data_IF_575502930842
#
_entry.id   IF_575502930842
#
_cell.length_a   1.000
_cell.length_b   1.000
_cell.length_c   1.000
_cell.angle_alpha   90.00
_cell.angle_beta   90.00
_cell.angle_gamma   90.00
#
_symmetry.space_group_name_H-M   'P 1'
#
loop_
_entity.id
_entity.type
_entity.pdbx_description
1 polymer ?
#
# COMPACT_ATOMS: atom_id res chain seq x y z
N UNK A 1 7.46 -23.36 -1.59
CA UNK A 1 7.65 -21.84 -1.63
C UNK A 1 7.65 -21.24 -3.09
N UNK A 2 8.02 -22.10 -3.79
CA UNK A 2 7.94 -21.40 -5.29
C UNK A 2 6.50 -21.00 -5.86
N UNK A 3 5.10 -22.13 -5.01
CA UNK A 3 3.79 -21.66 -5.85
C UNK A 3 2.78 -20.51 -4.82
N UNK A 4 3.67 -19.97 -4.09
CA UNK A 4 3.03 -18.74 -3.58
C UNK A 4 3.40 -17.73 -3.80
N UNK A 5 4.58 -17.66 -4.64
CA UNK A 5 5.15 -16.50 -5.11
C UNK A 5 4.68 -16.47 -6.59
N UNK A 6 4.33 -17.45 -7.62
CA UNK A 6 3.58 -17.63 -8.54
C UNK A 6 2.03 -17.30 -8.72
N UNK A 7 1.75 -17.46 -7.37
CA UNK A 7 -0.10 -17.34 -7.56
C UNK A 7 0.01 -15.51 -7.06
N UNK A 8 1.05 -14.52 -6.66
CA UNK A 8 1.20 -13.52 -5.96
C UNK A 8 1.48 -12.43 -8.14
N UNK A 9 2.30 -13.60 -8.46
CA UNK A 9 2.80 -12.86 -9.86
C UNK A 9 1.83 -12.72 -10.86
N UNK A 10 0.82 -14.00 -10.60
CA UNK A 10 -0.33 -14.22 -11.26
C UNK A 10 -1.41 -13.11 -11.49
N UNK A 11 -1.55 -12.73 -10.17
CA UNK A 11 -2.75 -12.17 -9.35
C UNK A 11 -2.29 -10.59 -9.87
N UNK A 12 -1.05 -10.27 -9.75
CA UNK A 12 -0.38 -8.82 -10.08
C UNK A 12 -0.54 -8.86 -11.70
N UNK A 13 -0.98 -9.53 -12.85
CA UNK A 13 -0.24 -9.69 -14.42
C UNK A 13 -1.77 -9.91 -14.57
N UNK A 14 -2.92 -10.30 -13.64
CA UNK A 14 -4.39 -10.49 -14.40
C UNK A 14 -5.11 -9.06 -13.55
N UNK A 15 -4.66 -8.53 -13.11
CA UNK A 15 -5.21 -7.24 -12.52
C UNK A 15 -4.84 -6.24 -13.90
N UNK A 16 -5.04 -5.83 -15.11
CA UNK A 16 -4.96 -5.10 -16.05
C UNK A 16 -5.75 -3.88 -15.92
N UNK A 17 -6.67 -3.80 -14.61
CA UNK A 17 -7.39 -2.67 -14.80
C UNK A 17 -7.46 -1.69 -13.36
N UNK A 18 -6.24 -1.48 -12.91
CA UNK A 18 -5.84 -0.44 -11.68
C UNK A 18 -4.98 0.35 -12.20
N UNK A 19 -4.18 -0.08 -13.17
CA UNK A 19 -2.59 0.79 -13.81
C UNK A 19 -3.32 1.31 -15.34
N UNK A 20 -4.80 1.78 -15.29
CA UNK A 20 -4.70 3.01 -16.69
C UNK A 20 -6.25 3.59 -15.96
N UNK A 21 -5.94 4.62 -16.10
CA UNK A 21 -6.82 5.81 -16.32
C UNK A 21 -7.06 7.48 -15.09
N UNK A 22 -5.70 7.02 -14.52
CA UNK A 22 -5.53 8.10 -13.91
C UNK A 22 -5.09 9.81 -14.66
N UNK A 23 -5.37 9.82 -16.01
CA UNK A 23 -4.79 11.20 -16.39
C UNK A 23 -6.20 11.70 -17.48
N UNK A 24 -7.16 12.17 -16.40
CA UNK A 24 -8.24 12.98 -16.57
C UNK A 24 -7.65 14.59 -17.26
N UNK A 25 -8.24 14.82 -18.53
CA UNK A 25 -7.79 15.85 -19.44
C UNK A 25 -7.98 17.61 -18.57
N UNK A 26 -6.74 18.17 -18.37
CA UNK A 26 -7.04 19.96 -18.38
C UNK A 26 -5.52 20.67 -18.93
N UNK A 27 -6.11 21.77 -20.02
CA UNK A 27 -5.93 22.43 -20.94
C UNK A 27 -4.74 23.46 -20.38
N UNK A 28 -4.00 23.91 -21.06
CA UNK A 28 -2.84 24.81 -20.57
C UNK A 28 -1.40 24.74 -21.33
N UNK A 29 -1.43 25.68 -22.25
CA UNK A 29 0.12 25.59 -23.35
C UNK A 29 1.14 26.42 -22.48
N UNK A 30 2.47 25.29 -22.45
CA UNK A 30 3.54 25.10 -22.12
C UNK A 30 3.86 24.06 -22.01
N UNK A 31 5.23 23.21 -21.95
CA UNK A 31 5.81 22.21 -21.99
C UNK A 31 5.52 21.53 -21.14
N UNK A 32 4.68 20.17 -22.29
CA UNK A 32 4.50 18.85 -21.85
C UNK A 32 5.23 18.07 -20.83
N UNK A 33 5.25 17.78 -19.71
CA UNK A 33 5.91 17.02 -18.84
C UNK A 33 4.97 15.19 -19.39
N UNK A 34 5.85 14.69 -19.53
CA UNK A 34 5.49 13.37 -20.23
C UNK A 34 4.46 11.87 -19.10
N UNK A 35 4.76 12.67 -18.05
CA UNK A 35 4.35 12.58 -16.53
C UNK A 35 3.01 13.24 -16.40
N UNK A 36 1.34 12.66 -16.33
CA UNK A 36 0.63 13.68 -16.48
C UNK A 36 0.71 15.48 -15.91
N UNK A 37 0.02 16.04 -16.76
CA UNK A 37 0.25 17.59 -16.11
C UNK A 37 -0.27 18.44 -14.74
N UNK A 38 0.70 18.62 -13.96
CA UNK A 38 0.21 18.84 -12.69
C UNK A 38 1.47 18.22 -11.36
N UNK A 39 2.51 17.24 -12.02
CA UNK A 39 3.56 17.25 -11.93
C UNK A 39 4.95 17.76 -11.82
N UNK A 40 4.47 19.48 -12.18
CA UNK A 40 5.49 19.93 -12.32
C UNK A 40 6.12 21.00 -10.18
N UNK A 41 5.82 20.26 -9.73
CA UNK A 41 5.47 20.40 -8.41
C UNK A 41 5.74 19.37 -7.72
N UNK A 42 7.18 19.51 -6.81
CA UNK A 42 7.31 18.54 -5.60
C UNK A 42 5.87 17.63 -4.90
N UNK A 43 5.32 18.57 -4.41
CA UNK A 43 3.57 17.75 -4.09
C UNK A 43 2.87 17.36 -5.04
N UNK A 44 2.69 17.78 -6.32
CA UNK A 44 1.91 16.55 -7.35
C UNK A 44 2.50 15.27 -7.15
N UNK A 45 3.86 15.31 -7.36
CA UNK A 45 4.68 13.98 -7.37
C UNK A 45 4.64 13.55 -6.02
N UNK A 46 4.74 13.98 -5.08
CA UNK A 46 4.14 13.29 -3.50
C UNK A 46 2.50 12.23 -3.74
N UNK A 47 2.11 13.07 -4.04
CA UNK A 47 0.26 12.77 -4.14
C UNK A 47 0.17 11.55 -4.89
N UNK A 48 0.70 11.81 -6.16
CA UNK A 48 0.64 10.70 -7.17
C UNK A 48 1.44 9.52 -6.78
N UNK A 49 2.59 9.79 -6.40
CA UNK A 49 3.41 8.44 -5.63
C UNK A 49 2.72 8.10 -4.63
N UNK A 50 2.06 8.93 -3.63
CA UNK A 50 1.25 8.49 -2.41
C UNK A 50 0.01 7.25 -2.90
N UNK A 51 -0.86 7.89 -3.81
CA UNK A 51 -1.84 7.32 -4.47
C UNK A 51 -1.23 5.84 -4.91
N UNK A 52 -0.18 5.61 -5.73
CA UNK A 52 0.24 4.39 -6.36
C UNK A 52 0.95 3.68 -4.85
N UNK A 53 1.43 3.87 -4.24
CA UNK A 53 1.54 3.19 -2.97
C UNK A 53 0.86 2.64 -2.12
N UNK A 54 -0.27 3.22 -1.62
CA UNK A 54 -1.51 2.93 -1.18
C UNK A 54 -2.73 2.12 -1.75
N UNK A 55 -2.31 2.08 -2.90
CA UNK A 55 -2.82 1.17 -3.90
C UNK A 55 -2.26 -0.25 -4.35
N UNK A 56 -0.83 -0.51 -3.38
CA UNK A 56 0.10 -1.14 -3.63
C UNK A 56 -0.29 -2.00 -2.13
N UNK A 57 0.15 -1.06 -1.24
CA UNK A 57 0.06 -1.34 0.53
C UNK A 57 -0.75 -2.38 0.68
N UNK A 58 -2.43 -1.53 0.69
CA UNK A 58 -3.42 -2.82 1.31
C UNK A 58 -3.70 -3.50 1.15
N UNK A 59 -3.51 -4.40 -0.47
CA UNK A 59 -3.66 -6.03 -1.03
C UNK A 59 -2.92 -6.47 -0.30
N UNK A 60 -1.23 -6.27 -0.55
CA UNK A 60 -0.11 -6.71 0.12
C UNK A 60 -0.18 -7.12 1.61
N UNK A 61 -0.87 -6.42 2.84
CA UNK A 61 -0.80 -6.36 3.70
C UNK A 61 -1.86 -7.30 4.43
N UNK A 62 -3.25 -7.36 3.24
CA UNK A 62 -3.69 -8.41 3.52
C UNK A 62 -3.58 -9.86 3.44
N UNK A 63 -2.91 -10.06 2.10
CA UNK A 63 -2.11 -11.16 1.99
C UNK A 63 -1.13 -11.60 3.05
N UNK A 64 -0.21 -10.73 3.69
CA UNK A 64 0.48 -11.55 4.90
C UNK A 64 0.33 -11.46 5.97
N UNK A 65 -1.10 -11.49 6.04
CA UNK A 65 -2.25 -11.51 7.53
C UNK A 65 -2.66 -12.99 6.88
N UNK A 66 -3.48 -13.52 6.18
CA UNK A 66 -3.70 -14.20 5.41
C UNK A 66 -2.50 -15.48 5.81
N UNK A 67 -1.05 -15.29 4.99
CA UNK A 67 -0.13 -15.95 5.45
C UNK A 67 0.06 -16.48 6.61
N UNK A 68 0.32 -15.72 7.62
CA UNK A 68 0.20 -15.97 8.90
C UNK A 68 -0.44 -16.63 9.61
N UNK A 69 -1.97 -16.34 8.96
CA UNK A 69 -2.72 -17.68 9.14
C UNK A 69 -2.72 -18.81 9.03
N UNK A 70 -2.09 -19.40 8.00
CA UNK A 70 -1.90 -20.70 7.33
C UNK A 70 -0.88 -21.00 7.76
N UNK A 71 0.45 -20.23 8.17
CA UNK A 71 1.07 -20.68 9.01
C UNK A 71 0.85 -21.67 10.45
N UNK A 72 0.16 -20.78 11.30
CA UNK A 72 -0.30 -20.79 12.34
C UNK A 72 -1.22 -22.31 12.41
N UNK A 73 -2.11 -22.36 11.43
CA UNK A 73 -2.98 -23.65 11.61
C UNK A 73 -1.98 -24.73 11.03
N UNK A 74 -1.06 -24.70 10.29
CA UNK A 74 -0.26 -25.87 9.40
C UNK A 74 0.80 -25.97 10.65
N UNK A 75 0.63 -25.22 11.98
CA UNK A 75 1.70 -25.97 12.64
C UNK A 75 1.29 -26.98 13.49
N UNK A 76 0.11 -26.93 13.58
CA UNK A 76 -0.50 -28.86 14.08
C UNK A 76 -0.17 -29.76 15.66
N UNK A 77 0.57 -28.64 16.42
CA UNK A 77 1.11 -28.99 17.84
C UNK A 77 2.28 -29.07 17.76
N UNK A 78 3.10 -29.04 16.82
CA UNK A 78 4.56 -29.12 16.71
C UNK A 78 5.15 -27.58 17.68
N UNK A 79 5.91 -27.66 18.51
CA UNK A 79 5.90 -26.55 19.41
C UNK A 79 7.61 -25.49 18.81
N UNK A 80 8.06 -26.05 17.64
CA UNK A 80 8.95 -25.04 17.10
C UNK A 80 7.86 -24.67 16.08
N UNK A 81 7.33 -24.97 15.06
CA UNK A 81 6.24 -24.16 14.19
C UNK A 81 5.57 -23.46 14.61
N UNK A 82 5.03 -23.83 16.04
CA UNK A 82 3.78 -22.66 16.41
C UNK A 82 5.07 -21.33 17.26
N UNK A 83 6.13 -21.48 17.51
CA UNK A 83 6.97 -20.60 17.84
C UNK A 83 7.31 -19.66 16.43
N UNK A 84 7.33 -20.18 15.79
CA UNK A 84 7.97 -19.40 14.58
C UNK A 84 6.34 -18.39 14.23
N UNK A 85 5.30 -19.61 14.44
CA UNK A 85 4.71 -19.07 13.81
C UNK A 85 3.97 -17.55 14.75
N UNK A 86 4.31 -17.77 15.77
CA UNK A 86 3.83 -16.46 16.59
C UNK A 86 4.64 -15.40 16.52
N UNK A 87 6.08 -15.58 15.97
CA UNK A 87 7.11 -14.56 15.22
C UNK A 87 6.43 -13.97 14.38
N UNK A 88 6.18 -14.63 13.23
CA UNK A 88 5.72 -14.03 12.08
C UNK A 88 4.74 -13.33 12.49
N UNK A 89 3.65 -13.74 12.80
CA UNK A 89 2.17 -12.91 13.61
C UNK A 89 2.35 -11.79 14.17
N UNK A 90 3.88 -11.61 15.31
CA UNK A 90 3.72 -10.51 15.85
C UNK A 90 3.97 -9.49 14.74
N UNK A 91 5.24 -9.46 13.59
CA UNK A 91 5.93 -8.87 12.48
C UNK A 91 4.76 -8.47 11.82
N UNK A 92 3.73 -9.03 11.19
CA UNK A 92 2.43 -8.86 10.72
C UNK A 92 1.49 -7.57 11.56
N UNK A 93 1.79 -7.91 12.57
CA UNK A 93 0.52 -6.92 13.59
C UNK A 93 1.33 -5.73 13.80
N UNK A 94 2.78 -5.57 13.80
CA UNK A 94 3.58 -4.49 13.65
C UNK A 94 3.67 -3.72 12.01
N UNK A 95 3.39 -4.75 11.07
CA UNK A 95 3.42 -3.89 9.44
C UNK A 95 2.03 -3.21 9.40
N UNK A 96 0.94 -3.82 9.97
CA UNK A 96 -0.58 -3.28 9.89
C UNK A 96 -0.22 -1.78 11.05
N UNK A 97 -0.21 -2.14 11.79
CA UNK A 97 0.02 -0.97 12.98
C UNK A 97 0.33 0.27 12.29
N UNK A 98 1.85 0.02 11.93
CA UNK A 98 2.82 1.25 11.02
C UNK A 98 1.89 1.52 9.89
N UNK A 99 1.23 0.82 9.13
CA UNK A 99 0.17 2.14 8.35
C UNK A 99 -0.55 2.42 8.46
N UNK A 100 -1.77 1.68 9.67
CA UNK A 100 -2.41 2.55 10.17
C UNK A 100 -2.49 3.79 11.12
N UNK A 101 -1.19 3.74 11.36
CA UNK A 101 -0.37 4.56 12.32
C UNK A 101 -0.07 5.58 11.08
N UNK A 102 0.38 5.91 10.20
CA UNK A 102 0.81 6.33 9.60
C UNK A 102 -0.09 7.52 8.77
N UNK A 103 -1.11 6.49 8.57
CA UNK A 103 -2.61 7.02 8.16
C UNK A 103 -3.09 7.74 8.94
N UNK A 104 -3.10 7.61 10.59
CA UNK A 104 -3.34 8.59 11.35
C UNK A 104 -3.15 10.30 11.54
N UNK A 105 -1.44 9.93 11.68
CA UNK A 105 -0.84 10.92 11.62
C UNK A 105 -0.81 11.72 10.27
N UNK A 106 -1.31 11.15 9.48
CA UNK A 106 -1.18 11.91 8.05
C UNK A 106 -2.36 12.85 7.57
N UNK A 107 -3.67 12.18 9.11
CA UNK A 107 -4.84 12.60 9.03
C UNK A 107 -4.73 14.06 9.84
N UNK A 108 -4.12 13.67 11.35
CA UNK A 108 -3.51 15.11 11.78
C UNK A 108 -2.93 15.71 10.90
N UNK A 109 -1.80 15.70 10.42
CA UNK A 109 -1.76 16.92 10.31
C UNK A 109 -2.55 17.68 8.97
N UNK A 110 -3.08 16.94 8.01
CA UNK A 110 -3.85 17.33 7.13
C UNK A 110 -5.40 18.73 8.68
N UNK A 111 -5.80 17.51 9.37
CA UNK A 111 -6.71 18.78 9.60
C UNK A 111 -6.27 20.06 10.82
N UNK A 112 -4.65 19.70 10.92
CA UNK A 112 -4.08 20.79 11.13
C UNK A 112 -3.86 22.10 10.47
N UNK A 113 -3.22 21.79 9.52
CA UNK A 113 -3.28 22.83 7.78
C UNK A 113 -4.39 23.35 7.27
N UNK A 114 -5.10 22.68 6.94
CA UNK A 114 -6.58 22.82 6.25
C UNK A 114 -7.49 24.22 6.92
N UNK A 115 -7.52 24.06 8.09
CA UNK A 115 -8.06 25.19 8.92
C UNK A 115 -7.14 26.87 9.02
N UNK A 116 -5.98 26.54 8.66
CA UNK A 116 -5.18 27.85 8.61
C UNK A 116 -4.66 28.31 7.20
N UNK A 117 -4.98 27.41 6.49
CA UNK A 117 -5.54 27.84 5.02
C UNK A 117 -6.58 28.40 4.47
N UNK A 118 -7.58 28.00 5.26
CA UNK A 118 -9.18 28.51 5.10
C UNK A 118 -9.15 30.25 5.50
N UNK A 119 -8.74 30.31 6.47
CA UNK A 119 -8.04 31.99 6.29
C UNK A 119 -7.32 33.01 5.37
#
# INVERSE_FOLDING_TARGET
MKKILFSISMFLLSFPGVVSAACARGVGKGFQNPLCKGLDTVAGFTEAFLNVVTQILFPVAVLFIVYSGFLFAMAGGNTDKLTKAKGNLLWVIIGVALLLGAFALATLIKGTIDPILAV
#
